data_IF_751606289196
#
_entry.id   IF_751606289196
#
_cell.length_a   1.000
_cell.length_b   1.000
_cell.length_c   1.000
_cell.angle_alpha   90.00
_cell.angle_beta   90.00
_cell.angle_gamma   90.00
#
_symmetry.space_group_name_H-M   'P 1'
#
loop_
_entity.id
_entity.type
_entity.pdbx_description
1 polymer ?
#
# COMPACT_ATOMS: atom_id res chain seq x y z
N UNK A 1 -16.12 -0.38 24.26
CA UNK A 1 -15.93 -1.77 23.36
C UNK A 1 -14.92 -2.40 23.33
N UNK A 2 -15.79 -3.86 23.46
CA UNK A 2 -14.71 -5.33 23.57
C UNK A 2 -13.30 -4.85 22.80
N UNK A 3 -11.92 -4.93 23.44
CA UNK A 3 -11.26 -4.49 22.52
C UNK A 3 -10.63 -5.84 21.18
N UNK A 4 -11.23 -7.01 21.55
CA UNK A 4 -10.89 -8.63 21.59
C UNK A 4 -11.81 -8.07 19.70
N UNK A 5 -13.31 -7.68 20.24
CA UNK A 5 -13.71 -7.65 18.67
C UNK A 5 -13.23 -7.00 17.98
N UNK A 6 -12.95 -5.71 18.03
CA UNK A 6 -11.75 -4.65 17.37
C UNK A 6 -10.89 -5.43 16.28
N UNK A 7 -9.92 -6.33 17.26
CA UNK A 7 -9.21 -6.76 16.11
C UNK A 7 -9.17 -8.16 15.38
N UNK A 8 -10.59 -8.75 15.99
CA UNK A 8 -11.09 -9.84 15.25
C UNK A 8 -11.53 -8.81 13.47
N UNK A 9 -12.23 -7.88 13.87
CA UNK A 9 -12.66 -7.01 12.44
C UNK A 9 -11.64 -6.34 11.86
N UNK A 10 -10.69 -5.92 12.52
CA UNK A 10 -9.53 -5.50 11.43
C UNK A 10 -8.83 -6.30 11.01
N UNK A 11 -8.82 -7.72 11.34
CA UNK A 11 -7.97 -8.84 10.70
C UNK A 11 -9.22 -9.28 9.60
N UNK A 12 -10.18 -9.24 9.85
CA UNK A 12 -11.33 -9.76 8.16
C UNK A 12 -11.13 -8.57 7.14
N UNK A 13 -10.42 -7.17 7.98
CA UNK A 13 -10.24 -6.00 6.72
C UNK A 13 -8.91 -6.68 5.73
N UNK A 14 -8.36 -7.52 5.79
CA UNK A 14 -7.20 -8.56 4.95
C UNK A 14 -8.01 -9.28 4.29
N UNK A 15 -8.98 -9.90 4.44
CA UNK A 15 -9.57 -10.85 3.85
C UNK A 15 -10.48 -9.83 2.15
N UNK A 16 -10.88 -9.10 2.59
CA UNK A 16 -11.57 -7.78 2.45
C UNK A 16 -10.68 -7.79 1.08
N UNK A 17 -9.61 -6.48 1.59
CA UNK A 17 -8.38 -6.45 0.27
C UNK A 17 -7.83 -7.18 -0.38
N UNK A 18 -7.72 -7.82 0.07
CA UNK A 18 -7.20 -9.21 -0.74
C UNK A 18 -8.43 -9.78 -2.15
N UNK A 19 -9.83 -10.24 -1.41
CA UNK A 19 -10.62 -9.78 -2.54
C UNK A 19 -10.71 -8.84 -3.61
N UNK A 20 -10.29 -7.81 -3.12
CA UNK A 20 -10.94 -6.64 -4.16
C UNK A 20 -9.13 -6.09 -5.18
N UNK A 21 -8.00 -6.83 -4.15
CA UNK A 21 -7.25 -6.84 -5.26
C UNK A 21 -7.24 -7.66 -6.35
N UNK A 22 -7.99 -8.64 -5.90
CA UNK A 22 -8.24 -10.15 -7.04
C UNK A 22 -9.41 -9.83 -7.82
N UNK A 23 -10.41 -9.20 -7.54
CA UNK A 23 -11.16 -8.04 -8.50
C UNK A 23 -10.28 -7.39 -9.55
N UNK A 24 -9.18 -6.61 -9.22
CA UNK A 24 -8.82 -5.99 -10.08
C UNK A 24 -8.12 -6.85 -11.33
N UNK A 25 -7.08 -7.94 -10.82
CA UNK A 25 -6.32 -8.82 -11.43
C UNK A 25 -6.86 -8.99 -12.41
N UNK A 26 -8.65 -10.08 -11.89
CA UNK A 26 -9.56 -10.58 -12.77
C UNK A 26 -10.32 -9.55 -13.77
N UNK A 27 -9.87 -8.76 -13.84
CA UNK A 27 -10.58 -7.32 -14.98
C UNK A 27 -9.40 -6.49 -15.25
N UNK A 28 -7.81 -7.21 -15.20
CA UNK A 28 -6.74 -6.38 -15.95
C UNK A 28 -6.29 -5.26 -15.40
N UNK A 29 -6.72 -4.63 -14.30
CA UNK A 29 -6.28 -3.65 -13.53
C UNK A 29 -4.71 -3.62 -13.62
N UNK A 30 -4.73 -4.84 -12.75
CA UNK A 30 -2.77 -5.02 -12.33
C UNK A 30 -2.66 -6.63 -12.71
N UNK A 31 -1.30 -6.62 -12.53
CA UNK A 31 -1.01 -8.20 -12.79
C UNK A 31 -0.38 -8.41 -11.23
N UNK A 32 -0.44 -9.36 -11.00
CA UNK A 32 -0.72 -9.93 -9.34
C UNK A 32 -1.00 -11.96 -10.05
N UNK A 33 0.13 -12.28 -10.29
CA UNK A 33 -0.31 -14.30 -10.56
C UNK A 33 -0.38 -15.02 -8.89
N UNK A 34 -0.25 -14.42 -7.89
CA UNK A 34 -0.48 -14.56 -6.32
C UNK A 34 -1.77 -14.37 -5.61
N UNK A 35 -1.89 -13.06 -5.61
CA UNK A 35 -3.55 -12.88 -4.87
C UNK A 35 -4.51 -13.64 -4.54
N UNK A 36 -4.67 -14.79 -6.10
CA UNK A 36 -5.62 -15.21 -5.98
C UNK A 36 -5.54 -16.68 -4.90
N UNK A 37 -4.30 -16.88 -4.85
CA UNK A 37 -3.76 -18.44 -3.99
C UNK A 37 -4.30 -18.25 -2.64
N UNK A 38 -4.52 -16.41 -1.80
CA UNK A 38 -4.92 -15.99 -0.51
C UNK A 38 -6.43 -15.81 -0.67
N UNK A 39 -7.35 -15.29 -1.63
CA UNK A 39 -8.85 -15.18 -1.78
C UNK A 39 -9.59 -16.93 -1.93
N UNK A 40 -10.25 -17.05 -0.88
CA UNK A 40 -10.98 -18.41 -0.92
C UNK A 40 -12.00 -17.95 -1.35
N UNK A 41 -12.68 -17.08 -1.65
CA UNK A 41 -14.45 -16.52 -2.43
C UNK A 41 -13.83 -14.74 -2.65
N UNK A 42 -13.33 -15.24 -4.27
CA UNK A 42 -13.78 -14.18 -5.49
C UNK A 42 -15.18 -13.22 -5.33
N UNK A 43 -14.71 -11.88 -5.07
CA UNK A 43 -16.13 -11.23 -5.06
C UNK A 43 -16.07 -10.20 -6.48
N UNK A 44 -17.03 -9.92 -7.26
CA UNK A 44 -16.44 -8.71 -8.21
C UNK A 44 -16.99 -7.62 -7.21
N UNK A 45 -16.34 -5.94 -7.85
CA UNK A 45 -16.54 -5.05 -7.21
C UNK A 45 -16.54 -4.24 -8.34
N UNK A 46 -17.38 -2.88 -8.00
CA UNK A 46 -18.19 -2.02 -8.86
C UNK A 46 -16.92 -1.23 -9.45
N UNK A 47 -16.45 -1.05 -10.84
CA UNK A 47 -15.27 0.07 -11.56
C UNK A 47 -14.84 0.81 -10.84
N UNK A 48 -15.57 1.54 -9.86
CA UNK A 48 -14.87 2.59 -9.12
C UNK A 48 -14.50 2.22 -8.09
N UNK A 49 -14.67 1.38 -7.14
CA UNK A 49 -13.92 0.02 -6.17
C UNK A 49 -12.48 -0.50 -7.26
N UNK A 50 -12.67 -0.74 -8.37
CA UNK A 50 -11.31 -1.58 -9.08
C UNK A 50 -10.51 -0.22 -9.54
N UNK A 51 -11.15 0.83 -9.68
CA UNK A 51 -10.08 2.16 -10.25
C UNK A 51 -9.16 2.65 -9.02
N UNK A 52 -10.22 2.56 -7.92
CA UNK A 52 -9.32 3.44 -6.57
C UNK A 52 -8.26 2.39 -5.97
N UNK A 53 -8.69 0.68 -6.24
CA UNK A 53 -7.38 -0.61 -5.84
C UNK A 53 -6.47 -0.53 -6.53
N UNK A 54 -6.31 0.02 -8.50
CA UNK A 54 -5.49 -0.02 -8.95
C UNK A 54 -4.71 1.63 -8.89
N UNK A 55 -5.21 2.50 -8.31
CA UNK A 55 -4.62 3.80 -7.78
C UNK A 55 -3.67 3.47 -7.03
N UNK A 56 -4.13 2.93 -6.02
CA UNK A 56 -3.58 2.42 -4.63
C UNK A 56 -2.03 1.51 -4.87
N UNK A 57 -2.43 0.47 -5.43
CA UNK A 57 -1.61 -0.66 -6.19
C UNK A 57 -0.64 0.46 -6.49
N UNK A 58 -0.76 1.22 -8.02
CA UNK A 58 -0.37 1.99 -9.05
C UNK A 58 1.19 2.81 -8.46
N UNK A 59 0.47 3.19 -7.25
CA UNK A 59 1.38 4.36 -6.53
C UNK A 59 2.67 3.61 -5.83
N UNK A 60 1.95 2.86 -4.58
CA UNK A 60 3.06 1.69 -3.99
C UNK A 60 3.99 1.39 -5.02
N UNK A 61 3.65 0.60 -6.39
CA UNK A 61 4.50 0.04 -7.37
C UNK A 61 5.62 0.93 -7.95
N UNK A 62 5.08 2.18 -7.63
CA UNK A 62 6.17 3.13 -8.45
C UNK A 62 7.03 3.87 -7.36
N UNK A 63 6.57 4.09 -6.37
CA UNK A 63 7.66 4.95 -5.30
C UNK A 63 8.29 3.65 -4.75
N UNK A 64 7.82 2.70 -4.83
CA UNK A 64 8.61 1.34 -4.64
C UNK A 64 9.65 1.20 -5.96
N UNK A 65 9.31 1.18 -7.24
CA UNK A 65 10.24 0.75 -8.02
C UNK A 65 11.58 2.35 -8.06
N UNK A 66 10.85 3.50 -7.61
CA UNK A 66 11.94 4.45 -7.43
C UNK A 66 13.14 4.22 -6.44
N UNK A 67 12.78 3.15 -4.93
CA UNK A 67 13.38 3.23 -4.42
C UNK A 67 14.41 1.88 -4.54
N UNK A 68 14.05 1.29 -5.48
CA UNK A 68 14.53 0.08 -5.74
C UNK A 68 15.70 0.21 -6.76
N UNK A 69 15.05 1.19 -7.83
CA UNK A 69 16.36 1.70 -9.04
C UNK A 69 17.54 2.33 -8.53
N UNK A 70 17.52 3.24 -7.11
CA UNK A 70 18.11 4.56 -6.70
C UNK A 70 19.34 2.98 -6.77
N UNK A 71 20.68 4.23 -7.39
CA UNK A 71 21.96 3.15 -7.32
C UNK A 71 22.39 4.42 -6.13
N UNK A 72 23.74 3.25 -5.67
CA UNK A 72 24.74 4.14 -4.24
C UNK A 72 25.51 5.01 -5.25
N UNK A 73 26.38 5.62 -4.35
CA UNK A 73 27.84 6.26 -5.12
C UNK A 73 28.58 5.16 -5.41
N UNK A 74 29.19 5.83 -6.72
CA UNK A 74 29.77 4.53 -7.64
C UNK A 74 31.14 4.50 -6.55
N UNK A 75 31.53 4.62 -5.93
CA UNK A 75 32.87 3.61 -5.07
C UNK A 75 33.08 2.65 -4.86
N UNK A 76 31.78 1.91 -3.89
CA UNK A 76 32.26 0.03 -3.94
C UNK A 76 31.33 -0.47 -5.14
N UNK A 77 32.41 -1.43 -5.87
CA UNK A 77 31.83 -2.06 -6.85
C UNK A 77 31.32 -3.30 -6.82
N UNK A 78 30.07 -2.99 -5.99
CA UNK A 78 28.59 -3.90 -5.60
C UNK A 78 27.33 -3.35 -5.67
N UNK A 79 26.36 -4.27 -5.55
CA UNK A 79 24.89 -4.03 -5.93
C UNK A 79 24.76 -3.13 -4.37
N UNK A 80 23.73 -1.36 -4.06
CA UNK A 80 23.79 -1.15 -3.03
C UNK A 80 22.68 -2.31 -2.14
N UNK A 81 23.10 -2.79 -1.02
CA UNK A 81 21.91 -3.34 -0.99
C UNK A 81 20.42 -2.86 0.18
N UNK A 82 19.76 -3.27 -0.38
CA UNK A 82 18.03 -2.80 0.50
C UNK A 82 16.99 -3.66 0.86
N UNK A 83 16.49 -3.19 1.80
CA UNK A 83 15.57 -3.81 3.19
C UNK A 83 14.27 -3.28 2.63
N UNK A 84 13.06 -3.93 2.96
CA UNK A 84 11.90 -3.48 2.70
C UNK A 84 11.21 -4.10 4.03
N UNK A 85 10.30 -3.09 4.72
CA UNK A 85 10.02 -3.67 5.75
C UNK A 85 8.08 -3.53 5.86
N UNK A 86 7.34 -4.17 5.73
CA UNK A 86 5.98 -3.94 5.68
C UNK A 86 5.33 -4.04 6.85
N UNK A 87 4.90 -3.29 7.43
CA UNK A 87 3.98 -3.20 8.82
C UNK A 87 2.46 -3.80 8.25
N UNK A 88 2.06 -4.66 8.82
CA UNK A 88 0.33 -4.72 8.37
C UNK A 88 0.27 -5.69 7.26
N UNK A 89 1.31 -6.32 6.77
CA UNK A 89 1.27 -6.78 5.66
C UNK A 89 -0.15 -7.60 5.41
N UNK A 90 -0.86 -8.22 6.05
CA UNK A 90 -2.00 -9.12 5.62
C UNK A 90 -1.27 -10.25 4.53
N UNK A 91 -1.94 -10.16 3.44
CA UNK A 91 -1.62 -11.72 2.35
C UNK A 91 -0.74 -10.40 1.32
N UNK A 92 -0.29 -9.79 1.40
CA UNK A 92 -0.02 -8.71 0.57
C UNK A 92 1.05 -9.90 -0.64
N UNK A 93 1.23 -10.26 -1.80
CA UNK A 93 2.25 -10.60 -2.43
C UNK A 93 3.23 -9.90 -3.15
N UNK A 94 3.52 -8.43 -2.84
CA UNK A 94 4.57 -7.62 -3.50
C UNK A 94 5.94 -8.50 -3.77
N UNK A 95 6.66 -9.03 -2.43
CA UNK A 95 7.82 -10.26 -2.38
C UNK A 95 8.03 -10.81 -3.60
N UNK A 96 6.10 -11.81 -3.78
CA UNK A 96 6.47 -12.81 -4.91
C UNK A 96 6.66 -12.26 -6.31
N UNK A 97 6.05 -10.97 -6.23
CA UNK A 97 5.69 -10.31 -7.67
C UNK A 97 7.14 -9.96 -7.69
N UNK A 98 7.79 -9.39 -7.16
CA UNK A 98 9.17 -8.77 -7.40
C UNK A 98 10.63 -9.90 -7.82
N UNK A 99 10.11 -10.91 -6.86
CA UNK A 99 11.03 -12.38 -7.44
C UNK A 99 10.50 -12.72 -8.99
N UNK A 100 10.10 -12.37 -9.48
CA UNK A 100 9.57 -13.00 -10.95
C UNK A 100 9.56 -11.66 -11.31
N UNK A 101 9.97 -10.58 -11.18
CA UNK A 101 10.56 -9.48 -12.09
C UNK A 101 12.14 -9.08 -12.16
N UNK A 102 12.53 -9.93 -11.37
CA UNK A 102 13.92 -9.71 -11.05
C UNK A 102 14.32 -8.77 -10.06
N UNK A 103 13.42 -8.52 -9.12
CA UNK A 103 13.77 -6.91 -8.57
C UNK A 103 13.74 -7.16 -7.01
N UNK A 104 13.87 -8.35 -6.59
CA UNK A 104 13.52 -8.48 -5.12
C UNK A 104 15.01 -7.94 -4.13
N UNK A 105 14.02 -7.15 -2.92
CA UNK A 105 15.40 -6.40 -2.28
C UNK A 105 16.60 -7.41 -1.72
N UNK A 106 17.12 -7.28 -1.40
CA UNK A 106 18.18 -7.51 0.10
C UNK A 106 17.56 -9.03 0.66
N UNK A 107 16.40 -8.00 1.16
CA UNK A 107 15.80 -8.70 2.54
C UNK A 107 14.49 -8.17 2.66
N UNK A 108 13.18 -9.14 2.74
CA UNK A 108 11.82 -8.14 2.32
C UNK A 108 11.36 -9.15 3.94
N UNK A 109 10.82 -7.99 5.18
CA UNK A 109 10.08 -8.56 6.30
C UNK A 109 8.73 -7.76 6.57
N UNK A 110 7.85 -8.85 6.24
CA UNK A 110 6.14 -8.94 6.77
C UNK A 110 6.14 -9.39 8.31
N UNK A 111 5.27 -8.09 8.67
CA UNK A 111 4.91 -8.29 10.25
C UNK A 111 3.34 -8.02 10.35
N UNK A 112 2.56 -8.92 10.45
CA UNK A 112 0.80 -8.77 11.12
C UNK A 112 0.62 -9.93 12.26
N UNK A 113 -0.12 -9.67 13.25
CA UNK A 113 -1.03 -10.34 13.79
C UNK A 113 -0.59 -12.16 13.77
N UNK A 114 -0.34 -13.04 14.50
CA UNK A 114 0.07 -13.86 14.65
C UNK A 114 -1.32 -14.88 14.09
N UNK A 115 -2.32 -14.64 13.98
CA UNK A 115 -3.54 -15.18 13.53
C UNK A 115 -3.67 -15.03 11.99
N UNK A 116 -3.08 -13.91 11.26
CA UNK A 116 -2.74 -13.76 9.76
C UNK A 116 -1.26 -14.45 9.60
N UNK A 117 -0.21 -14.20 9.98
CA UNK A 117 0.60 -15.03 9.47
C UNK A 117 0.87 -16.50 9.70
N UNK A 118 0.20 -16.77 10.55
CA UNK A 118 0.18 -18.39 10.53
C UNK A 118 -1.02 -18.76 9.68
N UNK A 119 -1.61 -18.15 8.79
CA UNK A 119 -2.97 -18.26 7.90
C UNK A 119 -1.69 -18.25 6.30
N UNK A 120 -0.44 -17.19 6.55
CA UNK A 120 0.22 -16.88 5.68
C UNK A 120 1.12 -17.89 5.63
N UNK A 121 1.65 -18.26 6.49
CA UNK A 121 3.11 -19.29 6.61
C UNK A 121 2.01 -20.66 5.89
N UNK A 122 1.06 -21.04 6.46
CA UNK A 122 0.66 -22.48 5.99
C UNK A 122 0.12 -22.46 4.79
N UNK A 123 -0.38 -21.74 3.78
CA UNK A 123 -0.21 -21.10 2.28
C UNK A 123 0.57 -21.37 2.03
N UNK A 124 2.16 -20.04 2.15
CA UNK A 124 3.50 -20.46 1.56
C UNK A 124 4.28 -22.26 1.88
N UNK A 125 3.95 -22.89 3.05
CA UNK A 125 4.18 -24.24 3.60
C UNK A 125 3.59 -25.30 2.22
N UNK A 126 2.62 -25.03 1.83
CA UNK A 126 1.29 -26.29 1.11
C UNK A 126 1.62 -25.32 -0.24
N UNK A 127 2.14 -24.51 -0.83
CA UNK A 127 1.59 -24.15 -2.15
C UNK A 127 2.76 -24.13 -2.77
N UNK A 128 3.17 -24.56 -3.80
CA UNK A 128 4.46 -24.69 -4.80
C UNK A 128 4.80 -23.35 -5.15
N UNK A 129 4.00 -23.04 -5.62
CA UNK A 129 4.20 -21.89 -6.53
C UNK A 129 4.48 -20.59 -5.21
N UNK A 130 4.41 -20.62 -4.08
CA UNK A 130 4.75 -19.64 -3.13
C UNK A 130 5.97 -20.03 -2.30
N UNK A 131 5.74 -21.67 -2.37
CA UNK A 131 7.17 -21.84 -1.48
C UNK A 131 8.46 -22.08 -2.58
N UNK A 132 8.22 -22.26 -3.71
CA UNK A 132 9.75 -22.01 -4.70
C UNK A 132 10.09 -20.28 -4.93
N UNK A 133 9.82 -19.67 -4.33
CA UNK A 133 10.11 -18.06 -4.30
C UNK A 133 10.42 -17.96 -3.30
N UNK A 134 11.04 -18.93 -2.35
CA UNK A 134 11.70 -18.28 -0.92
C UNK A 134 12.29 -19.57 -0.83
N UNK A 135 13.79 -19.23 -0.44
CA UNK A 135 15.11 -19.96 -0.36
C UNK A 135 14.58 -21.57 0.15
N UNK A 136 14.88 -22.69 -0.56
CA UNK A 136 14.79 -24.50 -0.34
C UNK A 136 15.20 -24.49 1.43
N UNK A 137 16.13 -23.78 2.05
CA UNK A 137 16.46 -23.86 3.12
C UNK A 137 15.39 -22.86 4.30
N UNK A 138 14.66 -22.05 3.50
CA UNK A 138 13.46 -21.69 4.95
C UNK A 138 13.23 -22.53 5.97
N UNK A 139 13.16 -22.24 6.88
CA UNK A 139 12.80 -22.84 8.10
C UNK A 139 10.68 -22.05 8.35
N UNK A 140 9.58 -22.74 8.10
CA UNK A 140 8.70 -22.59 8.08
C UNK A 140 7.64 -23.22 9.46
N UNK A 141 7.55 -22.43 10.47
CA UNK A 141 6.48 -22.89 11.40
C UNK A 141 5.49 -22.10 11.53
N UNK A 142 4.08 -22.81 11.39
CA UNK A 142 2.81 -22.60 11.62
C UNK A 142 2.15 -22.51 12.66
N UNK A 143 2.82 -22.88 13.61
CA UNK A 143 2.26 -22.63 15.18
C UNK A 143 2.73 -21.48 15.16
N UNK A 144 4.13 -20.69 15.13
CA UNK A 144 4.67 -19.89 15.64
C UNK A 144 4.02 -18.84 14.66
N UNK A 145 3.99 -19.00 13.16
CA UNK A 145 3.39 -18.18 12.65
C UNK A 145 4.56 -17.56 11.82
N UNK A 146 5.91 -18.23 10.92
CA UNK A 146 7.19 -17.50 10.88
C UNK A 146 7.39 -18.28 9.98
N UNK A 147 8.17 -17.74 8.84
CA UNK A 147 8.48 -17.76 8.19
C UNK A 147 10.13 -17.11 7.69
N UNK A 148 11.31 -17.84 8.06
CA UNK A 148 12.44 -17.96 7.88
C UNK A 148 13.40 -17.75 6.96
N UNK A 149 13.75 -17.56 5.61
CA UNK A 149 14.91 -17.44 4.15
C UNK A 149 15.66 -16.59 4.69
N UNK A 150 16.52 -16.93 3.48
CA UNK A 150 17.27 -15.85 3.93
C UNK A 150 17.29 -14.23 2.95
N UNK A 151 16.25 -14.23 2.54
CA UNK A 151 15.60 -12.77 1.54
C UNK A 151 14.07 -13.04 1.93
N UNK A 152 13.65 -13.68 2.60
CA UNK A 152 11.96 -13.50 2.65
C UNK A 152 11.87 -13.89 4.71
N UNK A 153 11.61 -13.14 5.04
CA UNK A 153 10.96 -13.26 6.86
C UNK A 153 9.50 -12.79 6.76
N UNK A 154 8.67 -13.63 7.32
CA UNK A 154 7.45 -13.38 7.79
C UNK A 154 7.27 -13.61 9.48
N UNK A 155 6.80 -12.39 10.37
CA UNK A 155 7.11 -12.57 11.65
C UNK A 155 5.86 -12.32 12.19
N UNK A 156 5.28 -12.35 13.12
CA UNK A 156 4.14 -12.39 14.10
C UNK A 156 4.56 -11.32 15.36
N UNK A 157 3.81 -9.71 15.21
CA UNK A 157 3.84 -9.17 15.81
C UNK A 157 2.76 -8.39 16.25
N UNK A 158 2.55 -7.80 17.65
CA UNK A 158 1.40 -7.17 17.63
C UNK A 158 2.30 -5.61 17.16
N UNK A 159 1.82 -5.03 16.57
CA UNK A 159 2.66 -3.43 15.89
C UNK A 159 2.73 -2.72 17.12
N UNK A 160 1.84 -2.81 17.96
CA UNK A 160 1.80 -1.91 19.31
C UNK A 160 2.63 -2.04 20.16
N UNK A 161 3.47 -3.12 20.35
CA UNK A 161 4.59 -3.30 21.52
C UNK A 161 5.92 -3.40 20.78
N UNK A 162 5.81 -1.83 20.94
CA UNK A 162 7.44 -1.56 20.62
C UNK A 162 8.98 -2.47 20.63
N UNK A 163 9.01 -2.81 22.37
CA UNK A 163 9.91 -3.12 22.36
C UNK A 163 9.98 -4.66 22.07
N UNK A 164 9.04 -5.33 21.58
CA UNK A 164 8.76 -6.29 20.42
C UNK A 164 9.44 -6.29 19.08
N UNK A 165 9.10 -5.08 18.78
CA UNK A 165 9.58 -4.45 17.26
C UNK A 165 10.95 -4.44 17.61
N UNK A 166 11.63 -4.27 18.54
CA UNK A 166 13.37 -4.01 18.57
C UNK A 166 13.79 -5.41 18.18
N UNK A 167 13.12 -6.42 18.54
CA UNK A 167 13.73 -7.95 18.94
C UNK A 167 12.90 -8.72 17.56
N UNK A 168 11.92 -8.10 16.88
CA UNK A 168 11.99 -8.61 15.73
C UNK A 168 13.03 -8.15 14.19
N UNK A 169 13.49 -6.97 14.51
CA UNK A 169 14.92 -6.04 13.74
C UNK A 169 16.03 -7.00 13.87
N UNK A 170 16.58 -7.75 14.96
CA UNK A 170 17.57 -8.36 15.21
C UNK A 170 17.01 -9.66 14.79
N UNK A 171 15.86 -10.37 15.04
CA UNK A 171 15.55 -12.01 14.55
C UNK A 171 15.58 -11.58 13.17
N UNK A 172 15.02 -10.74 12.29
CA UNK A 172 15.29 -10.63 10.88
C UNK A 172 16.29 -10.91 10.10
N UNK A 173 17.22 -10.56 11.06
CA UNK A 173 19.14 -9.47 10.74
C UNK A 173 18.73 -8.86 9.72
N UNK A 174 17.90 -8.01 9.94
CA UNK A 174 17.66 -6.48 9.81
C UNK A 174 18.42 -5.38 9.68
N UNK A 175 19.49 -4.61 9.18
CA UNK A 175 20.70 -4.09 9.55
C UNK A 175 20.18 -2.53 9.23
N UNK A 176 19.81 -2.01 10.65
CA UNK A 176 19.41 -0.55 10.46
C UNK A 176 20.14 0.54 9.81
N UNK A 177 21.58 0.37 9.01
CA UNK A 177 22.55 1.14 7.87
C UNK A 177 22.20 0.99 6.89
N UNK A 178 21.20 0.19 6.41
CA UNK A 178 20.90 -0.01 5.06
C UNK A 178 19.95 0.45 4.61
N UNK A 179 19.79 1.17 3.31
CA UNK A 179 18.35 1.66 3.27
C UNK A 179 17.41 0.83 3.27
N UNK A 180 16.02 1.26 3.60
CA UNK A 180 15.19 0.49 4.03
C UNK A 180 13.94 1.38 3.45
N UNK A 181 12.92 0.78 2.68
CA UNK A 181 11.33 1.10 2.26
C UNK A 181 10.40 0.39 2.98
N UNK A 182 9.83 1.36 4.03
CA UNK A 182 8.45 0.97 4.94
C UNK A 182 7.30 1.45 4.68
N UNK A 183 6.37 0.40 4.33
CA UNK A 183 4.93 -0.24 3.99
C UNK A 183 4.27 -0.25 5.21
N UNK A 184 3.46 1.05 5.41
CA UNK A 184 2.18 0.28 5.79
C UNK A 184 0.61 1.53 4.85
N UNK A 185 0.08 -0.03 4.49
CA UNK A 185 -0.97 0.23 3.53
C UNK A 185 -2.26 -0.24 4.24
N UNK A 186 -3.13 0.99 4.64
CA UNK A 186 -4.04 0.89 5.68
C UNK A 186 -4.06 0.22 6.92
N UNK A 187 -2.77 0.85 7.55
CA UNK A 187 -2.71 0.55 8.90
C UNK A 187 -3.27 1.32 9.93
N UNK A 188 -2.18 1.81 9.92
CA UNK A 188 -1.89 2.96 11.22
C UNK A 188 -3.47 3.56 11.47
N UNK A 189 -4.06 3.94 10.70
CA UNK A 189 -5.14 4.39 10.32
C UNK A 189 -6.26 3.28 11.34
N UNK A 190 -6.12 2.36 12.11
CA UNK A 190 -6.87 1.28 13.09
C UNK A 190 -6.37 1.42 14.25
N UNK A 191 -5.25 2.02 14.45
CA UNK A 191 -4.37 1.87 15.90
C UNK A 191 -4.88 3.36 16.39
N UNK A 192 -4.78 3.45 17.52
CA UNK A 192 -4.60 4.54 18.43
C UNK A 192 -4.01 5.48 18.01
N UNK A 193 -3.94 7.44 18.42
CA UNK A 193 -3.06 7.62 17.87
C UNK A 193 -1.56 7.76 18.51
N UNK A 194 -1.40 7.27 19.66
CA UNK A 194 -0.14 6.82 20.50
C UNK A 194 0.45 5.98 19.94
N UNK A 195 -0.32 4.92 19.71
CA UNK A 195 0.17 3.39 19.13
C UNK A 195 0.82 4.07 17.42
N UNK A 196 0.43 4.71 16.87
CA UNK A 196 0.56 5.19 15.48
C UNK A 196 2.10 6.09 15.19
N UNK A 197 2.11 7.11 16.32
CA UNK A 197 2.68 8.10 16.74
C UNK A 197 4.05 7.52 17.16
N UNK A 198 3.89 6.25 17.79
CA UNK A 198 5.05 5.32 18.87
C UNK A 198 5.66 4.61 17.26
N UNK A 199 4.88 4.05 16.68
CA UNK A 199 5.48 3.26 15.35
C UNK A 199 6.17 4.30 14.51
N UNK A 200 5.59 5.36 14.16
CA UNK A 200 6.38 6.35 12.94
C UNK A 200 7.78 6.98 13.79
N UNK A 201 7.81 7.01 14.81
CA UNK A 201 8.68 7.37 15.83
C UNK A 201 9.84 6.20 15.87
N UNK A 202 9.55 5.04 16.14
CA UNK A 202 10.51 3.38 16.29
C UNK A 202 10.90 3.76 14.60
N UNK A 203 10.36 3.80 13.71
CA UNK A 203 10.92 3.48 12.45
C UNK A 203 12.01 4.51 11.87
N UNK A 204 11.32 6.04 12.79
CA UNK A 204 12.43 7.38 12.24
C UNK A 204 13.83 7.09 13.22
N UNK A 205 13.84 6.29 14.32
CA UNK A 205 14.95 6.23 15.19
C UNK A 205 15.90 4.58 14.81
N UNK A 206 15.36 3.78 13.95
CA UNK A 206 16.04 2.69 13.63
C UNK A 206 16.54 2.68 12.16
N UNK A 207 16.14 3.88 11.45
CA UNK A 207 16.45 3.51 9.96
C UNK A 207 17.12 4.96 9.71
N UNK A 208 18.62 5.57 9.94
CA UNK A 208 19.24 6.53 9.20
C UNK A 208 18.73 7.25 7.59
N UNK A 209 18.44 6.06 6.90
CA UNK A 209 18.54 6.03 5.44
C UNK A 209 17.49 5.46 5.42
N UNK A 210 16.01 5.77 5.13
CA UNK A 210 14.80 5.32 4.83
C UNK A 210 13.49 6.11 4.50
N UNK A 211 12.66 5.34 3.39
CA UNK A 211 11.26 5.89 2.97
C UNK A 211 10.76 5.52 3.37
N UNK A 212 9.02 6.21 4.52
CA UNK A 212 8.19 5.37 4.89
C UNK A 212 6.80 5.79 3.68
N UNK A 213 6.42 4.64 3.60
CA UNK A 213 5.31 4.77 2.62
C UNK A 213 3.67 4.80 3.49
N UNK A 214 3.07 5.67 2.98
CA UNK A 214 1.46 5.46 3.86
C UNK A 214 0.62 5.55 3.06
N UNK A 215 -0.95 4.80 3.05
CA UNK A 215 -1.20 4.59 2.61
C UNK A 215 -3.10 4.61 3.18
N UNK A 216 -3.84 5.26 3.36
CA UNK A 216 -4.88 5.55 4.30
C UNK A 216 -5.94 6.59 3.79
N UNK A 217 -7.52 6.75 4.40
CA UNK A 217 -8.04 7.36 4.80
C UNK A 217 -7.87 8.85 5.57
N UNK A 218 -8.17 10.11 5.24
CA UNK A 218 -8.45 11.39 5.17
C UNK A 218 -10.58 11.74 5.24
N UNK A 219 -10.24 13.42 5.57
CA UNK A 219 -11.53 14.27 5.37
C UNK A 219 -12.56 13.19 6.45
N UNK A 220 -12.87 12.88 7.59
CA UNK A 220 -13.86 12.55 8.37
C UNK A 220 -14.98 13.42 8.24
N UNK A 221 -14.70 14.63 7.94
CA UNK A 221 -16.02 15.61 8.76
C UNK A 221 -16.89 15.87 7.69
N UNK A 222 -16.45 15.41 6.43
CA UNK A 222 -18.02 15.89 5.08
C UNK A 222 -18.26 14.40 5.36
N UNK A 223 -20.22 14.74 4.50
CA UNK A 223 -20.54 13.68 4.20
C UNK A 223 -20.34 12.14 4.16
N UNK A 224 -19.25 12.59 3.04
CA UNK A 224 -18.96 10.78 2.66
C UNK A 224 -18.29 10.65 3.62
N UNK A 225 -16.96 11.10 4.03
CA UNK A 225 -16.39 10.42 5.48
C UNK A 225 -16.58 10.04 6.80
N UNK A 226 -17.99 10.95 7.14
CA UNK A 226 -18.75 10.17 8.23
C UNK A 226 -19.83 8.84 7.92
N UNK A 227 -19.88 8.99 6.57
CA UNK A 227 -20.91 7.97 5.92
C UNK A 227 -19.45 6.69 6.30
N UNK A 228 -18.84 6.62 5.29
CA UNK A 228 -17.29 5.54 5.58
C UNK A 228 -17.08 5.36 7.12
N UNK A 229 -16.86 5.93 7.71
CA UNK A 229 -16.57 5.87 9.28
C UNK A 229 -18.21 4.88 9.96
N UNK A 230 -19.67 5.90 9.71
CA UNK A 230 -20.28 5.11 10.02
C UNK A 230 -20.45 3.68 9.68
N UNK A 231 -20.17 3.36 8.02
CA UNK A 231 -20.12 2.19 7.86
C UNK A 231 -19.29 1.25 8.10
N UNK A 232 -18.09 1.49 8.50
CA UNK A 232 -16.69 0.85 9.09
C UNK A 232 -17.13 0.13 10.32
N UNK A 233 -17.57 1.27 11.37
CA UNK A 233 -17.83 1.01 12.56
C UNK A 233 -19.24 0.01 12.64
N UNK A 234 -20.20 -0.02 11.79
CA UNK A 234 -20.91 -1.03 11.65
C UNK A 234 -20.86 -2.51 11.70
N UNK A 235 -19.93 -2.56 11.09
CA UNK A 235 -18.87 -3.82 10.76
C UNK A 235 -17.41 -4.11 12.03
N UNK A 236 -17.70 -3.43 13.36
CA UNK A 236 -16.82 -3.62 14.53
C UNK A 236 -15.01 -3.19 13.71
N UNK A 237 -14.83 -2.09 12.74
CA UNK A 237 -13.74 -1.76 12.18
C UNK A 237 -13.76 -0.15 12.41
N UNK A 238 -13.08 0.36 13.66
CA UNK A 238 -13.54 1.25 14.18
C UNK A 238 -11.90 2.06 13.02
N UNK A 239 -11.87 3.16 12.80
CA UNK A 239 -10.97 4.20 12.65
C UNK A 239 -10.12 4.68 13.47
N UNK A 240 -9.43 4.55 14.50
CA UNK A 240 -9.14 4.85 15.47
C UNK A 240 -8.22 6.13 15.46
N UNK A 241 -7.35 6.49 14.41
CA UNK A 241 -6.55 7.92 14.19
C UNK A 241 -7.47 8.34 13.35
N UNK A 242 -8.47 8.88 12.80
CA UNK A 242 -8.90 9.54 11.95
C UNK A 242 -9.14 11.16 11.98
N UNK A 243 -9.44 11.19 12.86
CA UNK A 243 -9.48 12.55 13.65
C UNK A 243 -8.23 13.11 14.36
N UNK A 244 -7.30 12.16 14.66
CA UNK A 244 -5.88 12.71 14.89
C UNK A 244 -5.47 13.33 13.79
N UNK A 245 -4.87 12.38 12.49
CA UNK A 245 -4.84 12.78 11.18
C UNK A 245 -5.62 13.08 10.34
N UNK A 246 -6.70 13.72 10.12
CA UNK A 246 -7.65 14.33 9.46
C UNK A 246 -7.83 14.43 7.46
N UNK A 247 -6.26 15.19 7.46
CA UNK A 247 -6.20 16.03 6.24
C UNK A 247 -4.66 15.74 6.07
N UNK A 248 -4.22 15.76 4.46
CA UNK A 248 -2.97 16.18 4.26
C UNK A 248 -1.54 16.53 4.83
N UNK A 249 -1.94 17.80 5.59
CA UNK A 249 -1.00 18.39 6.22
C UNK A 249 -1.29 17.57 7.60
N UNK A 250 -2.45 17.32 7.85
CA UNK A 250 -2.00 16.20 9.71
C UNK A 250 -1.11 15.19 9.05
N UNK A 251 -1.19 14.51 8.03
CA UNK A 251 -0.26 12.98 7.57
C UNK A 251 1.12 12.93 7.71
N UNK A 252 1.38 14.77 6.99
CA UNK A 252 2.73 14.89 6.53
C UNK A 252 3.58 15.58 8.31
N UNK A 253 2.67 15.85 8.90
CA UNK A 253 2.50 16.58 10.62
C UNK A 253 3.60 14.86 11.14
N UNK A 254 2.77 14.35 11.31
CA UNK A 254 2.60 13.09 11.95
C UNK A 254 3.98 12.62 11.70
N UNK A 255 4.49 12.21 10.63
CA UNK A 255 6.10 12.30 10.45
C UNK A 255 7.19 13.23 10.65
N UNK A 256 6.61 14.31 10.29
CA UNK A 256 7.79 15.40 10.81
C UNK A 256 8.01 15.41 12.61
N UNK A 257 7.04 15.57 12.61
CA UNK A 257 6.56 15.28 14.58
C UNK A 257 7.33 14.36 15.01
N UNK A 258 7.47 13.18 14.85
CA UNK A 258 7.93 11.85 15.23
C UNK A 258 9.93 11.41 14.79
N UNK A 259 10.22 12.53 14.07
CA UNK A 259 11.55 12.63 13.79
C UNK A 259 12.16 12.47 12.15
N UNK A 260 10.86 12.51 11.24
CA UNK A 260 11.21 12.10 10.19
C UNK A 260 12.20 13.47 9.29
N UNK A 261 13.09 13.89 8.76
CA UNK A 261 13.46 14.57 8.19
C UNK A 261 12.55 15.33 6.88
N UNK A 262 11.76 15.20 6.44
CA UNK A 262 10.61 15.49 5.57
C UNK A 262 9.65 14.38 5.22
N UNK A 263 8.00 14.96 4.77
CA UNK A 263 7.15 13.98 4.28
C UNK A 263 6.44 14.96 3.27
N UNK A 264 5.61 13.66 2.29
CA UNK A 264 4.48 14.79 1.29
C UNK A 264 3.29 13.70 1.22
N UNK A 265 2.28 14.38 1.41
CA UNK A 265 1.24 13.86 1.51
C UNK A 265 0.44 14.36 0.04
N UNK A 266 -0.84 13.71 -1.00
CA UNK A 266 -1.08 13.65 -1.96
C UNK A 266 -2.56 12.92 -2.05
N UNK A 267 -3.29 13.71 -2.41
CA UNK A 267 -4.91 12.82 -2.06
C UNK A 267 -4.80 11.93 -3.27
N UNK A 268 -5.96 10.69 -2.95
CA UNK A 268 -5.92 9.56 -4.15
C UNK A 268 -6.27 10.46 -5.75
N UNK A 269 -6.95 11.53 -5.44
CA UNK A 269 -7.49 12.27 -7.18
C UNK A 269 -6.31 12.49 -7.74
N UNK A 270 -5.65 13.43 -7.12
CA UNK A 270 -3.80 13.75 -7.59
C UNK A 270 -3.18 12.64 -7.99
N UNK A 271 -3.08 11.41 -7.24
CA UNK A 271 -2.18 10.49 -7.12
C UNK A 271 -2.37 9.96 -8.48
N UNK A 272 -3.92 9.90 -8.80
CA UNK A 272 -4.35 9.13 -9.78
C UNK A 272 -4.20 10.04 -11.51
N UNK A 273 -4.51 11.19 -11.06
CA UNK A 273 -4.26 12.27 -12.18
C UNK A 273 -2.81 12.81 -12.62
N UNK A 274 -2.15 12.55 -11.58
CA UNK A 274 -0.76 13.58 -11.82
C UNK A 274 0.17 12.55 -11.70
N UNK A 275 0.62 11.42 -10.90
CA UNK A 275 1.45 10.11 -10.59
C UNK A 275 1.05 8.82 -11.74
N UNK A 276 0.05 8.83 -11.83
CA UNK A 276 -0.27 7.45 -12.63
C UNK A 276 0.01 7.81 -14.13
N UNK A 277 0.74 7.09 -14.83
CA UNK A 277 1.30 7.39 -16.15
C UNK A 277 -0.45 7.54 -17.10
N UNK A 278 -0.06 8.47 -17.93
CA UNK A 278 -1.12 8.78 -18.50
C UNK A 278 -1.72 7.45 -19.67
N UNK A 279 -0.84 6.57 -20.21
CA UNK A 279 -1.27 5.63 -21.00
C UNK A 279 -1.65 4.12 -20.03
N UNK A 280 -1.40 3.91 -18.70
CA UNK A 280 -1.90 3.09 -17.64
C UNK A 280 -3.23 3.49 -17.63
N UNK A 281 -3.71 5.26 -17.06
CA UNK A 281 -5.13 5.59 -16.76
C UNK A 281 -5.81 4.80 -18.10
N UNK A 282 -5.42 5.43 -19.32
CA UNK A 282 -6.43 5.49 -21.00
C UNK A 282 -6.60 3.62 -20.86
N UNK A 283 -5.81 2.74 -20.40
CA UNK A 283 -5.79 1.53 -20.07
C UNK A 283 -6.82 1.17 -19.64
N UNK A 284 -7.03 1.40 -18.32
CA UNK A 284 -7.29 0.71 -16.89
C UNK A 284 -9.17 1.22 -17.34
N UNK A 285 -9.17 2.72 -18.33
CA UNK A 285 -10.68 3.46 -18.27
C UNK A 285 -11.28 2.74 -19.33
N UNK A 286 -10.83 1.60 -20.12
CA UNK A 286 -11.16 1.28 -21.12
C UNK A 286 -11.68 -0.73 -20.53
N UNK A 287 -10.98 -0.97 -19.42
CA UNK A 287 -11.60 -2.04 -18.99
C UNK A 287 -13.04 -2.27 -18.67
N UNK A 288 -13.44 -1.67 -18.30
CA UNK A 288 -15.29 -1.20 -17.74
C UNK A 288 -15.40 -0.14 -18.39
N UNK A 289 -16.89 -0.04 -18.59
CA UNK A 289 -17.69 1.33 -18.79
C UNK A 289 -17.79 1.38 -17.42
N UNK A 290 -17.48 2.93 -17.39
CA UNK A 290 -17.84 3.97 -16.26
C UNK A 290 -19.07 4.72 -16.63
N UNK A 291 -20.39 4.15 -16.22
CA UNK A 291 -21.56 5.24 -16.28
C UNK A 291 -22.29 4.78 -15.26
N UNK A 292 -22.25 6.01 -14.75
CA UNK A 292 -23.10 6.75 -13.43
C UNK A 292 -24.41 5.98 -13.61
N UNK A 293 -25.23 5.65 -15.21
CA UNK A 293 -26.11 5.11 -15.15
C UNK A 293 -26.37 3.67 -15.37
N UNK A 294 -25.21 3.04 -15.85
CA UNK A 294 -25.21 1.72 -15.50
C UNK A 294 -25.43 0.71 -13.77
N UNK A 295 -24.52 2.03 -13.01
CA UNK A 295 -24.23 1.83 -11.61
C UNK A 295 -25.89 2.15 -11.06
N UNK A 296 -26.54 3.14 -11.49
CA UNK A 296 -27.67 3.28 -10.85
C UNK A 296 -28.76 2.25 -11.36
N UNK A 297 -28.55 1.39 -12.38
CA UNK A 297 -29.92 0.25 -12.89
C UNK A 297 -29.18 -0.87 -12.00
N UNK A 298 -27.24 -1.00 -11.85
CA UNK A 298 -27.50 -2.02 -10.99
C UNK A 298 -27.78 -2.30 -9.60
N UNK A 299 -28.02 -0.90 -9.52
CA UNK A 299 -28.41 -0.48 -7.77
C UNK A 299 -30.32 -0.71 -7.77
N UNK A 300 -30.97 -0.36 -8.82
CA UNK A 300 -32.20 -0.75 -8.67
C UNK A 300 -32.52 -2.30 -9.23
N UNK A 301 -31.82 -2.71 -9.61
CA UNK A 301 -31.74 -4.59 -9.64
C UNK A 301 -31.55 -5.60 -8.79
N UNK A 302 -30.99 -4.96 -7.81
CA UNK A 302 -30.34 -5.58 -6.48
C UNK A 302 -31.75 -5.35 -5.57
N UNK A 303 -32.63 -4.17 -5.71
CA UNK A 303 -33.76 -4.01 -4.63
C UNK A 303 -35.25 -5.23 -4.43
N UNK A 304 -34.44 -5.52 -5.82
CA UNK A 304 -36.12 -6.26 -6.38
C UNK A 304 -36.22 -7.78 -6.56
N UNK A 305 -35.21 -8.83 -5.43
CA UNK A 305 -35.20 -9.90 -5.79
C UNK A 305 -34.89 -9.97 -4.36
N UNK A 306 -36.23 -10.22 -3.48
CA UNK A 306 -36.38 -10.70 -2.10
C UNK A 306 -34.82 -12.31 -1.84
N UNK A 307 -33.68 -12.20 -1.55
CA UNK A 307 -32.99 -13.29 -0.86
C UNK A 307 -32.50 -13.01 0.17
N UNK A 308 -32.90 -12.93 1.44
CA UNK A 308 -32.52 -12.19 2.82
C UNK A 308 -30.96 -13.24 3.39
N UNK A 309 -30.13 -13.47 2.43
CA UNK A 309 -28.87 -14.11 3.87
C UNK A 309 -27.86 -13.07 3.46
N UNK A 310 -26.59 -12.98 3.92
CA UNK A 310 -25.29 -12.78 4.54
C UNK A 310 -24.74 -12.10 3.11
N UNK A 311 -24.67 -10.65 2.58
CA UNK A 311 -23.76 -10.28 1.60
C UNK A 311 -24.26 -9.28 1.19
N UNK A 312 -25.22 -7.90 2.10
CA UNK A 312 -25.51 -6.61 1.32
C UNK A 312 -25.79 -5.53 2.68
N UNK A 313 -25.06 -4.96 2.58
CA UNK A 313 -25.20 -3.55 2.97
C UNK A 313 -23.95 -2.56 3.27
N UNK A 314 -23.15 -2.88 2.31
CA UNK A 314 -22.34 -2.08 1.36
C UNK A 314 -23.00 -1.19 0.79
N UNK A 315 -23.71 -1.15 0.02
CA UNK A 315 -24.16 -0.84 -1.61
C UNK A 315 -25.85 -0.09 -1.34
N UNK A 316 -26.63 -0.27 -0.14
CA UNK A 316 -27.49 0.76 -0.53
C UNK A 316 -27.34 1.99 0.44
N UNK A 317 -26.28 2.58 1.23
CA UNK A 317 -26.33 3.65 1.68
C UNK A 317 -25.35 5.13 1.69
N UNK A 318 -24.62 4.60 0.75
CA UNK A 318 -23.51 4.78 -0.07
C UNK A 318 -24.15 5.63 -1.26
N UNK A 319 -25.25 5.46 -1.28
CA UNK A 319 -26.06 5.61 -2.65
C UNK A 319 -26.93 7.38 -2.74
N UNK A 320 -27.30 7.61 -2.01
CA UNK A 320 -27.50 9.25 -1.57
C UNK A 320 -26.49 10.61 -1.79
N UNK A 321 -25.34 9.96 -1.44
CA UNK A 321 -23.98 10.94 -1.89
C UNK A 321 -23.63 10.86 -3.18
N UNK A 322 -23.14 9.28 -3.55
CA UNK A 322 -22.66 9.64 -4.73
C UNK A 322 -23.52 10.12 -6.13
N UNK A 323 -24.64 10.37 -6.42
CA UNK A 323 -24.98 11.14 -7.26
C UNK A 323 -24.75 12.37 -7.78
N UNK A 324 -24.13 12.74 -6.65
CA UNK A 324 -23.62 14.43 -7.01
C UNK A 324 -21.71 14.43 -7.24
N UNK A 325 -20.98 13.46 -7.00
CA UNK A 325 -19.91 13.58 -6.96
C UNK A 325 -19.01 12.48 -7.11
N UNK A 326 -18.50 11.50 -8.10
CA UNK A 326 -17.93 10.50 -8.09
C UNK A 326 -15.98 11.17 -8.55
N UNK A 327 -15.77 12.21 -7.98
CA UNK A 327 -14.49 12.88 -7.62
C UNK A 327 -14.25 12.94 -6.41
N UNK A 328 -15.16 12.42 -5.40
CA UNK A 328 -15.24 12.72 -3.87
C UNK A 328 -14.36 11.40 -3.36
N UNK A 329 -14.77 10.01 -3.51
CA UNK A 329 -13.94 9.12 -3.41
C UNK A 329 -12.60 9.20 -3.28
N UNK A 330 -12.19 9.61 -4.28
CA UNK A 330 -10.93 10.00 -4.16
C UNK A 330 -10.03 10.92 -3.46
N UNK A 331 -10.64 11.51 -2.92
CA UNK A 331 -10.00 12.78 -1.97
C UNK A 331 -10.25 12.35 -0.64
N UNK A 332 -10.92 11.28 -0.35
CA UNK A 332 -10.87 10.45 1.23
C UNK A 332 -9.95 9.56 1.31
N UNK A 333 -9.11 9.36 0.59
CA UNK A 333 -7.64 8.56 0.67
C UNK A 333 -7.03 9.49 0.49
N UNK A 334 -5.31 9.13 0.99
CA UNK A 334 -3.89 9.68 0.34
C UNK A 334 -3.06 8.72 0.59
N UNK A 335 -1.76 9.25 -0.23
CA UNK A 335 -0.68 8.34 -0.58
C UNK A 335 0.14 9.67 0.37
N UNK A 336 1.09 9.55 1.69
CA UNK A 336 2.11 10.29 2.05
C UNK A 336 3.43 9.24 1.88
N UNK A 337 4.72 9.70 2.00
CA UNK A 337 5.62 9.45 1.98
C UNK A 337 7.07 10.33 2.91
N UNK A 338 7.17 9.77 3.66
CA UNK A 338 8.40 10.63 4.54
C UNK A 338 9.89 9.84 4.52
N UNK A 339 10.81 10.45 4.15
CA UNK A 339 12.53 11.03 4.10
C UNK A 339 12.82 10.45 5.50
N UNK A 340 14.01 9.71 5.87
CA UNK A 340 15.54 10.28 6.28
C UNK A 340 16.30 9.57 5.20
N UNK A 341 17.37 10.47 4.88
CA UNK A 341 18.54 10.33 3.83
C UNK A 341 20.25 10.22 4.25
N UNK A 342 20.62 9.91 5.41
CA UNK A 342 21.81 10.14 5.64
C UNK A 342 22.69 9.55 4.85
N UNK A 343 22.57 9.29 3.55
CA UNK A 343 23.05 8.51 2.95
C UNK A 343 22.92 9.23 1.25
N UNK A 344 22.32 10.62 1.45
CA UNK A 344 21.71 11.21 0.66
C UNK A 344 21.31 10.70 -1.12
N UNK A 345 20.51 9.27 -1.15
CA UNK A 345 20.61 8.70 -1.92
C UNK A 345 18.39 9.53 -2.06
N UNK A 346 18.18 10.01 -1.86
CA UNK A 346 16.67 9.93 -2.14
C UNK A 346 16.37 11.50 -2.42
N UNK A 347 17.35 12.48 -2.77
CA UNK A 347 17.27 13.79 -2.91
C UNK A 347 16.07 13.97 -4.20
N UNK A 348 15.69 13.30 -5.51
CA UNK A 348 14.85 13.18 -6.30
C UNK A 348 13.18 12.08 -6.14
N UNK A 349 13.72 11.34 -4.71
CA UNK A 349 12.42 10.71 -4.70
C UNK A 349 11.51 11.26 -4.21
N UNK A 350 10.02 10.84 -5.11
CA UNK A 350 8.63 11.02 -4.60
C UNK A 350 8.02 10.92 -6.32
N UNK A 351 6.56 12.23 -5.61
CA UNK A 351 5.70 12.86 -6.05
C UNK A 351 6.39 13.64 -7.73
N UNK A 352 7.74 13.39 -8.30
CA UNK A 352 8.16 13.93 -9.60
C UNK A 352 6.99 14.03 -10.95
N UNK A 353 7.28 15.38 -11.15
CA UNK A 353 6.12 16.12 -11.79
C UNK A 353 7.41 15.85 -13.33
N UNK A 354 6.96 15.12 -14.23
CA UNK A 354 7.22 15.14 -15.83
C UNK A 354 7.77 16.28 -16.17
N UNK A 355 7.08 17.37 -15.89
CA UNK A 355 7.19 18.69 -16.47
C UNK A 355 8.69 19.47 -16.53
N UNK A 356 9.59 18.75 -15.83
CA UNK A 356 11.27 19.03 -15.50
C UNK A 356 11.67 18.44 -17.15
N UNK A 357 11.05 18.63 -17.88
CA UNK A 357 12.26 18.27 -19.38
C UNK A 357 13.04 19.75 -19.72
N UNK A 358 13.73 20.21 -19.24
CA UNK A 358 13.84 21.55 -19.69
C UNK A 358 14.63 21.57 -20.87
N UNK A 359 14.38 22.05 -21.78
CA UNK A 359 14.81 21.60 -23.36
C UNK A 359 16.13 22.35 -23.71
N UNK A 360 17.12 21.48 -23.84
CA UNK A 360 18.44 21.34 -24.63
C UNK A 360 18.66 22.25 -24.99
N UNK A 361 19.50 23.46 -24.96
CA UNK A 361 20.16 24.30 -25.96
C UNK A 361 20.15 24.25 -27.26
N UNK A 362 19.36 24.49 -28.35
CA UNK A 362 19.97 24.24 -29.43
C UNK A 362 21.21 24.81 -29.72
N UNK A 363 22.46 23.98 -30.00
CA UNK A 363 23.56 24.20 -30.54
C UNK A 363 22.94 24.58 -31.76
N UNK A 364 23.01 25.58 -32.66
CA UNK A 364 23.44 25.95 -33.92
C UNK A 364 24.31 25.23 -34.91
N UNK A 365 24.33 24.64 -35.95
CA UNK A 365 24.87 23.45 -36.97
C UNK A 365 25.83 24.92 -38.03
N UNK A 366 27.36 24.78 -37.56
CA UNK A 366 28.21 26.06 -38.38
C UNK A 366 27.70 25.92 -39.58
N UNK A 367 27.25 26.23 -40.37
CA UNK A 367 26.90 26.44 -42.01
C UNK A 367 28.06 26.72 -42.69
N UNK A 368 28.56 25.39 -43.87
CA UNK A 368 29.35 25.46 -44.75
C UNK A 368 29.91 26.23 -45.65
N UNK A 369 31.10 26.49 -45.52
CA UNK A 369 31.80 26.91 -46.46
C UNK A 369 31.60 27.33 -47.84
N UNK A 370 31.22 28.50 -48.24
CA UNK A 370 31.39 28.58 -49.82
C UNK A 370 32.30 29.62 -49.87
N UNK A 371 33.40 29.68 -50.89
CA UNK A 371 34.40 30.64 -51.88
C UNK A 371 35.11 29.64 -52.70
N UNK A 372 35.30 30.06 -53.79
CA UNK A 372 35.17 31.60 -54.86
C UNK A 372 34.04 31.62 -55.18
#
# INVERSE_FOLDING_TARGET
>A
MDSRSNKEAVQATNDDASASKLSCVKKGYMKDDYVHLFVRRPVRRSPIINRGYFARWAALRKLLNQFLDTEGNACEKGHLKKQILSLGAGFDTTYFQLQDEGKAPHLYVELDFKEVTSKKATLIETCSHLRDKISATASISRESGEVLSDHYKLLPVDLRDIPKLDDVITLAGMDPSLPTFIIAECVLIYLDPDSSRSIVRWTSKTFSTAIFFLYEQIHPDDAFGQQMIRNLESRGCSLLGIHDTPTLQAKENLFVEQGWQRAVAWDMLKVYSDFVEAQERRRIERLELFDEFEEWHMMQARDSEGFFVKCSLIFSLMIRLVLSQSSDFQEHYCVAYAINDALGLFGDFGFLNHHHQQPQPHVPNPSSSASP
#
